data_IF_286711548036
#
_entry.id   IF_286711548036
#
_cell.length_a   1.000
_cell.length_b   1.000
_cell.length_c   1.000
_cell.angle_alpha   90.00
_cell.angle_beta   90.00
_cell.angle_gamma   90.00
#
_symmetry.space_group_name_H-M   'P 1'
#
loop_
_entity.id
_entity.type
_entity.pdbx_description
1 polymer ?
#
# COMPACT_ATOMS: atom_id res chain seq x y z
N UNK A 1 14.55 -29.72 29.81
CA UNK A 1 13.79 -28.60 30.68
C UNK A 1 14.46 -27.43 30.81
N UNK A 2 15.74 -27.08 30.37
CA UNK A 2 15.78 -25.80 29.89
C UNK A 2 15.50 -25.15 28.86
N UNK A 3 15.58 -25.52 27.76
CA UNK A 3 15.11 -25.52 26.15
C UNK A 3 13.61 -24.98 26.60
N UNK A 4 12.90 -26.48 27.45
CA UNK A 4 11.17 -26.03 27.64
C UNK A 4 10.96 -24.71 28.32
N UNK A 5 11.80 -24.20 29.43
CA UNK A 5 11.65 -22.94 29.95
C UNK A 5 11.76 -21.62 29.23
N UNK A 6 12.88 -21.97 28.30
CA UNK A 6 13.59 -20.90 27.04
C UNK A 6 12.52 -20.79 26.21
N UNK A 7 11.57 -21.73 25.69
CA UNK A 7 10.66 -21.91 24.71
C UNK A 7 9.48 -21.17 25.36
N UNK A 8 8.91 -21.20 26.71
CA UNK A 8 7.96 -20.70 27.45
C UNK A 8 8.43 -18.89 27.33
N UNK A 9 9.18 -19.15 28.00
CA UNK A 9 9.35 -17.48 28.13
C UNK A 9 9.96 -16.82 26.80
N UNK A 10 10.06 -17.21 25.86
CA UNK A 10 9.87 -16.46 24.46
C UNK A 10 8.71 -16.53 23.92
N UNK A 11 7.73 -17.69 24.52
CA UNK A 11 6.46 -17.66 23.98
C UNK A 11 5.24 -16.34 24.60
N UNK A 12 5.53 -16.40 25.87
CA UNK A 12 5.00 -15.16 26.69
C UNK A 12 4.99 -13.77 26.15
N UNK A 13 6.60 -13.52 26.17
CA UNK A 13 7.24 -12.26 25.04
C UNK A 13 6.49 -12.15 23.78
N UNK A 14 6.26 -13.21 22.57
CA UNK A 14 5.97 -13.49 21.68
C UNK A 14 4.73 -12.91 21.65
N UNK A 15 3.69 -13.38 22.60
CA UNK A 15 2.41 -13.25 22.94
C UNK A 15 2.03 -12.05 23.02
N UNK A 16 2.59 -11.30 23.87
CA UNK A 16 2.55 -9.68 24.11
C UNK A 16 2.64 -9.00 23.07
N UNK A 17 4.38 -8.91 22.20
CA UNK A 17 4.79 -8.57 20.90
C UNK A 17 3.32 -8.79 19.88
N UNK A 18 2.75 -10.06 19.90
CA UNK A 18 2.05 -10.11 18.65
C UNK A 18 0.81 -9.69 18.66
N UNK A 19 0.07 -9.38 20.27
CA UNK A 19 -1.53 -8.91 20.79
C UNK A 19 -0.98 -7.71 20.53
N UNK A 20 0.09 -6.39 20.82
CA UNK A 20 0.33 -5.20 20.65
C UNK A 20 0.47 -5.33 18.90
N UNK A 21 1.29 -5.95 17.95
CA UNK A 21 1.29 -5.53 16.76
C UNK A 21 0.19 -5.59 16.16
N UNK A 22 -0.46 -6.70 16.62
CA UNK A 22 -2.10 -7.25 15.98
C UNK A 22 -3.23 -5.54 16.20
N UNK A 23 -3.20 -5.21 17.33
CA UNK A 23 -3.67 -4.25 17.75
C UNK A 23 -3.25 -3.02 16.80
N UNK A 24 -2.30 -2.54 16.87
CA UNK A 24 -1.76 -1.63 16.07
C UNK A 24 -1.97 -1.69 14.68
N UNK A 25 -1.56 -3.27 13.86
CA UNK A 25 -2.20 -3.29 12.50
C UNK A 25 -3.30 -2.54 12.33
N UNK A 26 -4.53 -2.86 13.52
CA UNK A 26 -5.98 -3.26 13.49
C UNK A 26 -6.51 -1.52 13.19
N UNK A 27 -5.70 -0.65 14.22
CA UNK A 27 -6.06 0.81 14.24
C UNK A 27 -4.91 1.32 13.15
N UNK A 28 -3.81 1.03 12.41
CA UNK A 28 -3.56 2.24 11.74
C UNK A 28 -3.78 1.46 10.30
N UNK A 29 -4.07 0.34 10.35
CA UNK A 29 -4.36 -0.36 8.88
C UNK A 29 -3.26 -0.20 7.80
N UNK A 30 -1.97 -0.28 8.20
CA UNK A 30 -1.12 -0.29 7.30
C UNK A 30 -0.91 -1.82 6.70
N UNK A 31 -0.82 -1.88 5.45
CA UNK A 31 -0.92 -3.18 5.28
C UNK A 31 0.16 -4.27 5.56
N UNK A 32 1.65 -3.29 5.59
CA UNK A 32 3.01 -3.78 6.09
C UNK A 32 2.22 -4.37 7.41
N UNK A 33 2.36 -3.55 8.24
CA UNK A 33 2.03 -3.96 9.28
C UNK A 33 0.92 -5.40 9.70
N UNK A 34 0.19 -5.49 8.92
CA UNK A 34 -1.13 -6.37 8.72
C UNK A 34 0.04 -7.58 8.36
N UNK A 35 0.89 -7.74 7.33
CA UNK A 35 1.81 -8.95 6.86
C UNK A 35 2.53 -8.81 7.95
N UNK A 36 3.16 -8.01 8.75
CA UNK A 36 4.34 -8.49 9.98
C UNK A 36 3.56 -9.44 11.14
N UNK A 37 1.90 -9.20 11.22
CA UNK A 37 1.35 -9.64 12.12
C UNK A 37 1.05 -11.37 12.02
N UNK A 38 0.81 -11.90 10.62
CA UNK A 38 1.18 -12.86 10.16
C UNK A 38 2.18 -13.55 10.45
N UNK A 39 3.69 -12.76 10.24
CA UNK A 39 4.61 -13.30 10.57
C UNK A 39 4.68 -13.68 11.90
N UNK A 40 4.38 -12.38 13.17
CA UNK A 40 4.49 -12.57 14.56
C UNK A 40 3.65 -14.01 15.45
N UNK A 41 2.16 -13.75 14.46
CA UNK A 41 1.29 -15.20 15.01
C UNK A 41 1.84 -16.62 14.38
N UNK A 42 2.28 -16.51 13.46
CA UNK A 42 3.19 -17.90 13.15
C UNK A 42 4.68 -18.21 13.82
N UNK A 43 5.34 -17.43 14.28
CA UNK A 43 6.40 -17.18 15.26
C UNK A 43 6.30 -17.71 16.42
N UNK A 44 4.81 -17.18 16.81
CA UNK A 44 4.66 -16.92 18.25
C UNK A 44 3.85 -19.25 18.64
N UNK A 45 2.97 -18.95 17.91
CA UNK A 45 2.74 -20.54 18.11
C UNK A 45 3.63 -21.39 17.43
N UNK A 46 4.99 -21.20 16.72
CA UNK A 46 5.97 -22.00 16.67
C UNK A 46 6.50 -22.42 18.04
N UNK A 47 6.33 -21.19 18.35
CA UNK A 47 7.43 -21.11 20.45
C UNK A 47 6.66 -21.87 20.80
N UNK A 48 5.22 -21.21 20.67
CA UNK A 48 4.44 -22.42 21.70
C UNK A 48 4.00 -23.74 21.53
N UNK A 49 4.28 -24.68 20.04
CA UNK A 49 4.23 -25.65 20.47
C UNK A 49 5.80 -26.16 20.19
N UNK A 50 7.00 -25.17 20.20
CA UNK A 50 8.34 -26.10 20.84
C UNK A 50 8.32 -25.97 22.32
N UNK A 51 7.55 -24.88 23.12
CA UNK A 51 7.52 -25.13 24.79
C UNK A 51 6.45 -26.24 24.83
N UNK A 52 5.31 -26.58 23.73
CA UNK A 52 4.51 -28.01 24.50
C UNK A 52 5.75 -29.45 23.73
N UNK A 53 6.00 -29.40 22.67
CA UNK A 53 6.92 -30.44 22.67
C UNK A 53 8.00 -30.51 23.49
N UNK A 54 8.91 -29.61 23.83
CA UNK A 54 10.15 -29.73 25.15
C UNK A 54 9.72 -30.41 26.47
N UNK A 55 8.23 -30.30 26.64
CA UNK A 55 7.70 -30.40 27.78
C UNK A 55 7.26 -32.05 28.18
N UNK A 56 6.02 -32.37 26.51
CA UNK A 56 5.09 -33.38 26.83
C UNK A 56 5.81 -34.24 25.22
N UNK A 57 6.71 -34.10 24.15
CA UNK A 57 6.99 -34.90 23.37
C UNK A 57 6.54 -34.29 22.28
N UNK A 58 6.85 -33.96 21.08
CA UNK A 58 6.73 -33.82 19.63
C UNK A 58 5.90 -34.78 18.96
N UNK A 59 4.82 -34.30 18.43
CA UNK A 59 4.47 -35.37 17.54
C UNK A 59 3.79 -34.71 16.16
N UNK A 60 3.03 -35.56 15.42
CA UNK A 60 3.03 -34.37 13.91
C UNK A 60 2.36 -33.22 13.87
N UNK A 61 1.16 -32.98 14.53
CA UNK A 61 0.42 -31.88 14.62
C UNK A 61 1.55 -30.64 15.03
N UNK A 62 2.08 -30.88 16.43
CA UNK A 62 2.93 -29.94 17.34
C UNK A 62 3.76 -29.46 16.00
N UNK A 63 4.60 -30.42 15.50
CA UNK A 63 5.61 -30.46 14.21
C UNK A 63 5.55 -29.07 13.20
N UNK A 64 3.96 -29.76 13.14
CA UNK A 64 3.56 -29.40 11.55
C UNK A 64 3.22 -27.72 12.15
N UNK A 65 2.45 -27.63 12.76
CA UNK A 65 2.53 -25.94 12.93
C UNK A 65 3.66 -25.14 13.67
N UNK A 66 4.48 -25.77 14.10
CA UNK A 66 6.01 -25.36 14.62
C UNK A 66 6.61 -24.62 12.93
N UNK A 67 6.50 -25.78 12.28
CA UNK A 67 7.12 -25.72 10.92
C UNK A 67 6.29 -24.85 9.96
N UNK A 68 5.04 -24.81 9.55
CA UNK A 68 4.15 -24.01 9.12
C UNK A 68 4.57 -22.72 9.59
N UNK A 69 4.72 -22.23 10.96
CA UNK A 69 4.63 -21.23 11.46
C UNK A 69 5.78 -20.61 11.52
N UNK A 70 6.65 -21.00 11.67
CA UNK A 70 8.17 -20.71 11.64
C UNK A 70 9.11 -20.62 10.56
N UNK A 71 8.96 -21.08 9.51
CA UNK A 71 10.01 -22.25 8.14
C UNK A 71 9.20 -21.83 7.10
N UNK A 72 7.73 -21.31 6.99
CA UNK A 72 6.90 -21.18 5.98
C UNK A 72 6.02 -19.40 6.37
N UNK A 73 5.20 -19.40 7.22
CA UNK A 73 4.75 -18.09 7.69
C UNK A 73 5.72 -17.07 7.84
N UNK A 74 6.22 -17.14 8.96
CA UNK A 74 7.35 -16.58 9.31
C UNK A 74 8.01 -15.63 8.43
N UNK A 75 9.25 -16.22 6.97
CA UNK A 75 9.69 -15.97 6.37
C UNK A 75 8.76 -15.16 5.16
N UNK A 76 8.06 -15.48 4.64
CA UNK A 76 7.12 -14.96 3.95
C UNK A 76 6.67 -13.83 3.88
N UNK A 77 6.52 -13.80 4.77
CA UNK A 77 5.18 -12.69 5.54
C UNK A 77 6.14 -11.47 6.10
N UNK A 78 6.99 -12.17 6.39
CA UNK A 78 7.84 -10.82 7.02
C UNK A 78 8.83 -9.80 5.90
N UNK A 79 8.88 -11.18 4.75
CA UNK A 79 9.26 -10.09 3.15
C UNK A 79 8.08 -9.57 2.46
N UNK A 80 6.98 -10.20 2.66
CA UNK A 80 5.74 -9.10 2.29
C UNK A 80 5.43 -7.73 2.78
N UNK A 81 5.97 -7.78 4.04
CA UNK A 81 5.63 -6.86 4.99
C UNK A 81 6.68 -5.73 4.26
N UNK A 82 7.87 -6.24 3.91
CA UNK A 82 9.40 -5.84 3.91
C UNK A 82 9.09 -4.88 2.60
N UNK A 83 8.87 -6.01 1.59
CA UNK A 83 8.24 -5.34 -0.17
C UNK A 83 7.56 -4.04 0.10
N UNK A 84 6.11 -4.27 0.81
CA UNK A 84 5.31 -3.38 1.23
C UNK A 84 5.49 -2.00 1.56
N UNK A 85 6.69 -2.51 2.89
CA UNK A 85 6.91 -1.02 3.03
C UNK A 85 8.09 -0.15 2.39
N UNK A 86 8.92 -0.94 1.18
CA UNK A 86 9.86 -0.42 0.70
C UNK A 86 9.75 -0.03 -0.76
N UNK A 87 8.49 -0.57 -1.40
CA UNK A 87 8.18 -0.49 -3.22
C UNK A 87 7.17 0.57 -3.47
N UNK A 88 8.14 1.25 -3.73
CA UNK A 88 7.36 2.90 -4.69
C UNK A 88 6.44 2.46 -6.00
N UNK A 89 6.77 1.10 -6.34
CA UNK A 89 5.70 0.53 -7.15
C UNK A 89 4.43 0.03 -7.22
N UNK A 90 3.20 0.53 -7.27
CA UNK A 90 2.12 -0.53 -6.88
C UNK A 90 2.27 -2.16 -7.61
N UNK A 91 2.72 -2.44 -9.07
CA UNK A 91 3.03 -3.77 -9.67
C UNK A 91 3.56 -4.61 -8.59
N UNK A 92 4.12 -3.72 -7.78
CA UNK A 92 5.94 -4.63 -6.82
C UNK A 92 5.14 -5.23 -5.95
N UNK A 93 4.56 -4.39 -5.11
CA UNK A 93 3.16 -4.51 -4.06
C UNK A 93 1.78 -5.93 -4.59
N UNK A 94 1.63 -5.18 -5.43
CA UNK A 94 0.42 -6.09 -5.88
C UNK A 94 0.82 -7.54 -6.15
N UNK A 95 2.34 -7.53 -7.14
CA UNK A 95 2.76 -8.92 -7.31
C UNK A 95 3.52 -10.02 -6.02
N UNK A 96 3.84 -8.84 -4.95
CA UNK A 96 4.02 -8.96 -3.87
C UNK A 96 3.24 -10.03 -2.99
N UNK A 97 2.15 -9.68 -3.24
CA UNK A 97 0.75 -10.00 -2.67
C UNK A 97 0.26 -11.35 -2.73
N UNK A 98 0.02 -11.06 -4.10
CA UNK A 98 -0.28 -12.34 -5.17
C UNK A 98 1.00 -13.34 -4.95
N UNK A 99 1.76 -13.32 -4.62
CA UNK A 99 2.77 -14.57 -4.74
C UNK A 99 2.85 -14.91 -2.90
N UNK A 100 2.71 -13.99 -2.13
CA UNK A 100 2.52 -14.39 -0.67
C UNK A 100 1.76 -15.01 -0.31
N UNK A 101 0.52 -14.65 -1.16
CA UNK A 101 -0.92 -15.26 -0.63
C UNK A 101 -1.11 -16.84 -1.39
N UNK A 102 -0.84 -16.94 -2.27
CA UNK A 102 -0.62 -18.23 -3.94
C UNK A 102 0.38 -18.87 -2.86
N UNK A 103 1.28 -19.21 -2.95
CA UNK A 103 2.57 -19.31 -2.60
C UNK A 103 2.16 -19.85 -0.75
N UNK A 104 1.53 -19.17 -0.06
CA UNK A 104 2.00 -19.58 1.46
C UNK A 104 0.19 -20.91 1.40
N UNK A 105 -0.44 -20.45 0.49
CA UNK A 105 -1.93 -21.55 0.44
C UNK A 105 -1.25 -22.97 -0.13
N UNK A 106 -0.61 -22.90 -1.20
CA UNK A 106 -0.14 -24.16 -1.91
C UNK A 106 0.56 -24.84 -1.10
N UNK A 107 1.88 -24.58 -0.61
CA UNK A 107 2.61 -24.38 0.58
C UNK A 107 2.08 -25.48 2.33
N UNK A 108 1.58 -24.69 2.72
CA UNK A 108 0.74 -25.12 3.92
C UNK A 108 -0.59 -26.66 3.46
N UNK A 109 -0.68 -26.51 2.15
CA UNK A 109 -2.21 -27.71 1.73
C UNK A 109 -0.44 -28.64 1.68
N UNK A 110 0.14 -28.60 1.14
CA UNK A 110 1.45 -29.54 0.74
C UNK A 110 2.20 -30.26 2.35
N UNK A 111 2.48 -29.15 2.80
CA UNK A 111 3.33 -29.30 4.38
C UNK A 111 2.57 -29.92 5.41
N UNK A 112 0.89 -29.92 5.04
CA UNK A 112 0.08 -30.58 5.56
C UNK A 112 -0.69 -31.90 5.28
N UNK A 113 -0.36 -32.19 4.13
CA UNK A 113 -1.12 -33.77 3.38
C UNK A 113 0.22 -34.25 3.27
N UNK A 114 1.36 -34.22 3.16
CA UNK A 114 2.69 -34.97 3.28
C UNK A 114 2.79 -35.64 4.06
N UNK A 115 3.43 -37.13 4.24
CA UNK A 115 3.35 -37.81 4.98
C UNK A 115 5.06 -37.59 6.10
N UNK A 116 4.83 -37.64 7.45
CA UNK A 116 5.89 -37.44 8.07
C UNK A 116 6.64 -39.07 8.27
N UNK A 117 7.89 -38.53 8.05
CA UNK A 117 9.29 -40.04 7.97
C UNK A 117 9.44 -39.89 9.78
N UNK A 118 9.44 -41.35 10.44
CA UNK A 118 10.40 -40.84 11.07
C UNK A 118 9.35 -40.90 12.28
N UNK A 119 10.25 -41.17 14.24
CA UNK A 119 10.04 -41.12 15.42
C UNK A 119 10.18 -39.68 15.67
N UNK A 120 8.67 -38.87 16.13
CA UNK A 120 9.19 -37.58 17.27
C UNK A 120 9.23 -37.80 18.38
N UNK A 121 10.04 -37.31 19.52
CA UNK A 121 10.46 -37.37 20.77
C UNK A 121 10.50 -35.73 21.66
N UNK A 122 10.81 -35.58 22.80
CA UNK A 122 11.14 -34.62 23.26
C UNK A 122 12.45 -33.86 22.70
N UNK A 123 13.37 -34.37 21.34
CA UNK A 123 14.44 -33.19 21.22
C UNK A 123 13.61 -32.57 20.26
N UNK A 124 13.84 -31.32 19.83
CA UNK A 124 13.84 -30.90 18.54
C UNK A 124 14.15 -31.07 17.07
N UNK A 125 12.59 -31.42 16.35
CA UNK A 125 12.52 -32.70 14.88
C UNK A 125 13.63 -31.64 14.09
N UNK A 126 14.63 -32.08 13.28
CA UNK A 126 14.84 -32.00 12.15
C UNK A 126 13.75 -32.11 10.63
N UNK A 127 13.56 -30.65 9.84
CA UNK A 127 13.10 -30.92 8.98
C UNK A 127 13.27 -31.90 7.73
N UNK A 128 14.67 -32.08 7.39
CA UNK A 128 15.20 -32.85 6.86
C UNK A 128 15.16 -34.54 7.01
N UNK A 129 14.85 -34.58 8.53
CA UNK A 129 14.46 -35.87 9.35
C UNK A 129 13.37 -36.10 9.03
N UNK A 130 12.39 -35.58 9.19
CA UNK A 130 10.93 -35.83 9.08
C UNK A 130 9.68 -35.34 8.16
N UNK A 131 10.30 -34.44 7.12
CA UNK A 131 9.60 -34.58 5.69
C UNK A 131 10.10 -35.09 4.67
N UNK A 132 9.47 -35.22 3.22
CA UNK A 132 10.02 -35.75 2.60
C UNK A 132 10.71 -34.66 1.55
N UNK A 133 11.24 -34.71 0.36
CA UNK A 133 11.81 -33.59 -0.42
C UNK A 133 11.08 -32.48 -0.86
N UNK A 134 9.78 -32.89 -1.09
CA UNK A 134 8.57 -31.95 -1.35
C UNK A 134 8.56 -30.91 -0.58
N UNK A 135 8.03 -30.89 0.30
CA UNK A 135 7.68 -29.85 1.26
C UNK A 135 9.42 -28.95 2.19
N UNK A 136 10.33 -29.79 1.96
CA UNK A 136 11.55 -29.24 2.26
C UNK A 136 12.09 -28.25 1.40
N UNK A 137 11.81 -28.65 -0.51
CA UNK A 137 12.01 -27.72 -1.53
C UNK A 137 10.89 -26.28 -1.42
N UNK A 138 9.67 -26.37 -0.96
CA UNK A 138 8.98 -25.27 -0.73
C UNK A 138 9.48 -24.52 0.53
N UNK A 139 9.59 -25.08 1.64
CA UNK A 139 10.13 -24.81 2.58
C UNK A 139 11.48 -23.25 2.43
N UNK A 140 12.57 -24.19 1.05
CA UNK A 140 13.59 -23.72 0.87
C UNK A 140 13.55 -22.57 -0.24
N UNK A 141 12.32 -22.51 -1.05
CA UNK A 141 12.13 -21.92 -1.65
C UNK A 141 11.52 -20.78 -1.02
N UNK A 142 10.54 -20.61 0.19
CA UNK A 142 10.51 -19.74 0.27
C UNK A 142 11.51 -18.69 1.50
N UNK A 143 12.33 -19.70 1.69
CA UNK A 143 13.15 -19.16 3.14
C UNK A 143 14.72 -17.60 1.43
N UNK A 144 14.54 -18.69 0.24
CA UNK A 144 15.13 -17.93 -0.37
C UNK A 144 14.81 -16.86 -0.97
N UNK A 145 13.46 -16.82 -1.93
CA UNK A 145 12.73 -15.70 -1.75
C UNK A 145 12.63 -14.46 -0.46
N UNK A 146 12.60 -14.76 0.69
CA UNK A 146 12.36 -13.94 1.90
C UNK A 146 14.07 -13.35 1.75
N UNK A 147 14.62 -14.05 1.76
CA UNK A 147 16.08 -13.74 2.10
C UNK A 147 16.74 -12.85 0.70
N UNK A 148 16.17 -12.97 -0.66
CA UNK A 148 16.74 -12.17 -1.49
C UNK A 148 15.53 -10.78 -1.32
N UNK A 149 14.29 -10.94 -1.06
CA UNK A 149 13.88 -9.88 -0.61
C UNK A 149 14.11 -8.80 0.44
N UNK A 150 14.45 -9.39 1.21
CA UNK A 150 15.15 -8.74 2.42
C UNK A 150 16.06 -8.16 2.30
N UNK A 151 17.27 -8.74 1.33
CA UNK A 151 18.37 -7.92 0.83
C UNK A 151 18.22 -6.79 -0.22
N UNK A 152 17.18 -7.18 -0.86
CA UNK A 152 16.97 -6.31 -1.96
C UNK A 152 16.30 -5.26 -1.42
N UNK A 153 15.61 -4.88 -0.58
CA UNK A 153 14.69 -3.85 -0.01
C UNK A 153 15.80 -3.16 0.92
N UNK A 154 16.43 -3.90 1.82
CA UNK A 154 17.57 -3.23 2.82
C UNK A 154 18.75 -2.52 1.58
N UNK A 155 19.02 -3.11 0.60
CA UNK A 155 20.26 -2.61 -0.17
C UNK A 155 19.40 -1.44 -0.89
N UNK A 156 18.23 -1.27 -1.82
CA UNK A 156 17.53 -0.51 -2.27
C UNK A 156 17.21 1.11 -1.37
N UNK A 157 17.00 0.64 0.19
CA UNK A 157 16.76 1.71 1.39
C UNK A 157 18.11 2.09 1.79
N UNK A 158 19.14 1.66 1.66
CA UNK A 158 20.61 2.08 1.54
C UNK A 158 21.29 2.95 1.00
N UNK A 159 20.82 2.47 -0.80
CA UNK A 159 21.53 3.13 -1.82
C UNK A 159 20.03 4.32 -2.02
N UNK A 160 18.85 4.41 -1.31
CA UNK A 160 18.57 5.35 -1.41
C UNK A 160 18.98 6.91 -0.61
N UNK A 161 19.42 6.40 0.46
CA UNK A 161 19.91 7.00 2.20
C UNK A 161 21.22 7.87 1.79
N UNK A 162 21.74 6.90 0.90
CA UNK A 162 23.33 7.74 0.16
C UNK A 162 22.98 8.52 -0.59
N UNK A 163 21.69 9.01 -1.18
CA UNK A 163 21.29 9.61 -2.27
C UNK A 163 20.80 10.68 -1.34
N UNK A 164 20.73 10.92 -0.23
CA UNK A 164 20.55 12.23 0.77
C UNK A 164 18.95 12.31 0.88
N UNK A 165 17.91 11.00 0.26
CA UNK A 165 16.84 10.80 0.52
C UNK A 165 16.65 10.86 2.30
N UNK A 166 16.23 11.17 2.81
CA UNK A 166 15.22 11.82 4.55
C UNK A 166 14.51 10.43 5.15
N UNK A 167 13.58 10.01 3.95
CA UNK A 167 12.66 8.40 4.36
C UNK A 167 13.89 7.33 4.58
N UNK A 168 14.31 7.64 3.77
CA UNK A 168 15.20 5.98 3.25
C UNK A 168 16.00 6.31 4.47
N UNK A 169 16.59 7.42 5.17
CA UNK A 169 17.77 6.97 6.04
C UNK A 169 17.30 7.10 7.31
N UNK A 170 15.56 7.70 7.78
CA UNK A 170 15.03 6.98 8.74
C UNK A 170 14.51 5.68 8.91
N UNK A 171 14.39 5.22 7.59
CA UNK A 171 13.67 3.79 7.45
C UNK A 171 15.54 2.78 7.44
N UNK A 172 16.41 3.63 7.44
CA UNK A 172 17.55 2.43 7.80
C UNK A 172 17.25 1.56 8.45
N UNK A 173 17.45 2.01 9.94
CA UNK A 173 17.58 1.26 11.20
C UNK A 173 16.12 0.25 11.75
N UNK A 174 14.87 0.48 11.25
CA UNK A 174 14.13 -0.35 11.09
C UNK A 174 14.04 -1.70 10.16
N UNK A 175 14.56 -1.36 8.84
CA UNK A 175 14.76 -2.15 7.99
C UNK A 175 15.94 -3.39 8.34
N UNK A 176 16.89 -2.59 8.61
CA UNK A 176 18.42 -3.51 8.90
C UNK A 176 17.49 -4.21 10.44
N UNK A 177 16.69 -3.95 11.23
CA UNK A 177 16.23 -5.16 12.41
C UNK A 177 16.03 -5.58 11.90
N UNK A 178 14.45 -5.72 10.73
CA UNK A 178 14.03 -6.85 10.19
C UNK A 178 14.02 -7.60 9.65
N UNK A 179 15.58 -6.97 8.62
CA UNK A 179 16.77 -8.21 7.84
C UNK A 179 17.16 -9.11 8.62
N UNK A 180 17.79 -8.33 9.93
CA UNK A 180 18.02 -9.32 10.97
C UNK A 180 16.82 -10.19 11.49
N UNK A 181 16.17 -10.40 11.80
CA UNK A 181 14.93 -11.10 12.37
C UNK A 181 14.67 -11.79 11.07
N UNK A 182 15.05 -11.60 9.76
CA UNK A 182 15.10 -12.58 8.81
C UNK A 182 16.12 -13.64 8.63
N UNK A 183 17.06 -13.57 9.13
CA UNK A 183 18.31 -14.17 9.26
C UNK A 183 18.32 -15.12 10.46
N UNK A 184 17.62 -14.73 11.50
CA UNK A 184 17.63 -15.23 12.70
C UNK A 184 15.97 -16.38 12.83
N UNK A 185 15.45 -16.01 11.79
CA UNK A 185 13.99 -16.85 11.26
C UNK A 185 14.92 -18.51 10.90
N UNK A 186 15.36 -17.65 9.62
CA UNK A 186 15.92 -18.95 8.72
C UNK A 186 16.82 -20.05 9.25
N UNK A 187 17.83 -19.32 10.51
CA UNK A 187 18.79 -19.90 10.98
C UNK A 187 18.42 -20.76 12.19
N UNK A 188 16.70 -20.28 12.66
CA UNK A 188 16.47 -21.31 13.84
C UNK A 188 15.66 -21.82 13.35
N UNK A 189 15.29 -22.16 11.91
CA UNK A 189 14.28 -23.24 11.41
C UNK A 189 15.11 -24.33 10.70
N UNK A 190 16.09 -24.11 10.32
CA UNK A 190 17.09 -25.34 9.28
C UNK A 190 17.81 -26.21 9.66
N UNK A 191 17.79 -25.91 11.31
CA UNK A 191 18.04 -27.25 12.12
C UNK A 191 19.46 -26.76 12.35
N UNK A 192 20.66 -26.57 12.10
CA UNK A 192 21.51 -25.78 12.35
C UNK A 192 21.96 -25.69 13.38
N UNK A 193 20.65 -24.95 13.93
CA UNK A 193 20.93 -25.26 15.80
C UNK A 193 20.64 -25.68 16.94
N UNK A 194 21.21 -25.88 17.76
CA UNK A 194 21.11 -26.72 18.88
C UNK A 194 19.92 -26.16 19.70
N UNK A 195 18.52 -26.88 20.05
CA UNK A 195 16.99 -26.08 20.56
C UNK A 195 17.12 -24.83 21.53
N UNK A 196 18.27 -24.94 22.48
CA UNK A 196 18.04 -23.86 22.74
C UNK A 196 18.31 -22.12 22.15
N UNK A 197 19.34 -21.78 21.39
CA UNK A 197 19.65 -21.16 20.69
C UNK A 197 18.36 -20.97 19.45
N UNK A 198 17.78 -22.29 18.76
CA UNK A 198 16.94 -21.87 18.13
C UNK A 198 15.95 -21.07 18.24
N UNK A 199 15.17 -21.67 19.75
CA UNK A 199 14.39 -20.80 20.49
C UNK A 199 14.75 -19.08 20.65
N UNK A 200 15.73 -19.24 21.23
CA UNK A 200 16.55 -17.92 21.38
C UNK A 200 16.56 -16.84 20.25
N UNK A 201 17.10 -17.31 18.83
CA UNK A 201 17.10 -16.56 17.75
C UNK A 201 15.69 -16.76 17.22
N UNK A 202 14.35 -17.86 17.79
CA UNK A 202 12.93 -17.06 16.81
C UNK A 202 12.38 -16.01 17.61
N UNK A 203 12.59 -16.09 19.44
CA UNK A 203 11.89 -14.95 19.76
C UNK A 203 12.85 -13.64 19.92
N UNK A 204 14.30 -13.92 19.59
CA UNK A 204 15.09 -12.64 19.49
C UNK A 204 14.13 -12.24 18.10
N UNK A 205 13.73 -12.92 16.87
CA UNK A 205 12.94 -12.34 15.69
C UNK A 205 12.15 -11.78 16.34
N UNK A 206 11.28 -12.37 16.58
CA UNK A 206 10.01 -11.71 17.28
C UNK A 206 9.85 -10.25 17.91
N UNK A 207 11.03 -10.38 18.72
CA UNK A 207 11.15 -8.42 19.54
C UNK A 207 11.54 -8.10 18.77
N UNK A 208 12.26 -8.28 17.43
CA UNK A 208 13.31 -7.54 16.53
C UNK A 208 12.44 -7.04 15.31
N UNK A 209 11.36 -7.84 14.65
CA UNK A 209 9.61 -7.84 14.02
C UNK A 209 9.44 -6.45 14.78
N UNK A 210 8.55 -6.89 15.89
CA UNK A 210 7.77 -6.24 16.70
C UNK A 210 8.31 -4.78 17.24
N UNK A 211 9.87 -4.70 17.35
CA UNK A 211 10.76 -3.45 17.62
C UNK A 211 10.80 -2.65 16.22
N UNK A 212 11.19 -3.66 15.38
CA UNK A 212 11.26 -2.57 14.16
C UNK A 212 10.44 -1.92 13.44
N UNK A 213 9.05 -2.56 13.76
CA UNK A 213 7.79 -1.82 13.30
C UNK A 213 7.52 -1.25 14.00
N UNK A 214 7.27 -0.92 15.44
CA UNK A 214 7.43 0.30 16.24
C UNK A 214 7.76 1.58 15.45
N UNK A 215 9.12 1.44 14.84
CA UNK A 215 9.75 2.66 14.20
C UNK A 215 9.47 2.94 12.54
N UNK A 216 8.49 2.14 12.03
CA UNK A 216 7.86 2.45 10.89
C UNK A 216 6.70 3.41 10.82
N UNK A 217 6.22 3.03 12.36
CA UNK A 217 5.17 4.01 12.23
C UNK A 217 5.13 5.42 12.10
N UNK A 218 4.64 6.10 11.20
CA UNK A 218 4.74 7.40 11.03
C UNK A 218 3.89 8.13 12.53
N UNK A 219 4.62 8.90 13.11
CA UNK A 219 4.02 10.28 14.01
C UNK A 219 3.08 10.66 13.45
N UNK A 220 2.15 10.90 13.55
CA UNK A 220 1.30 11.85 13.33
C UNK A 220 0.75 12.47 14.72
N UNK A 221 1.32 14.15 14.72
CA UNK A 221 0.95 14.87 15.61
C UNK A 221 -0.53 14.49 16.28
N UNK A 222 -1.17 13.96 17.22
CA UNK A 222 -2.21 14.31 17.91
C UNK A 222 -2.13 14.82 19.27
N UNK A 223 -1.44 16.27 19.24
CA UNK A 223 -1.70 17.25 20.13
C UNK A 223 -1.38 18.74 19.45
N UNK A 224 -2.78 18.90 18.43
CA UNK A 224 -2.98 19.97 18.04
C UNK A 224 -3.65 20.69 18.96
N UNK A 225 -3.78 21.03 20.25
CA UNK A 225 -4.09 22.20 21.02
C UNK A 225 -3.93 23.31 20.56
N UNK A 226 -5.12 23.85 20.45
CA UNK A 226 -5.11 25.19 20.30
C UNK A 226 -4.58 26.33 21.08
N UNK A 227 -3.18 26.04 20.97
CA UNK A 227 -2.82 27.43 21.61
C UNK A 227 -1.13 27.32 21.77
N UNK A 228 -0.54 27.98 20.82
CA UNK A 228 0.52 28.67 20.98
C UNK A 228 0.96 29.89 19.96
N UNK A 229 0.91 31.06 19.32
CA UNK A 229 1.24 31.94 18.34
C UNK A 229 2.43 32.63 19.47
N UNK A 230 3.58 32.49 18.70
CA UNK A 230 4.70 32.91 18.89
C UNK A 230 5.74 32.22 17.70
N UNK A 231 6.26 32.81 16.93
CA UNK A 231 7.60 32.60 16.36
C UNK A 231 8.05 31.68 15.38
N UNK A 232 8.40 32.92 14.01
CA UNK A 232 9.26 32.07 12.84
C UNK A 232 10.58 31.67 12.99
N UNK A 233 10.14 30.18 12.36
CA UNK A 233 11.42 29.24 11.38
C UNK A 233 11.27 28.57 10.85
N UNK A 234 11.80 28.39 9.34
CA UNK A 234 11.23 27.84 8.44
C UNK A 234 11.70 26.66 8.88
N UNK A 235 11.13 24.96 8.31
CA UNK A 235 11.79 24.12 7.63
C UNK A 235 11.02 22.64 7.41
N UNK A 236 10.26 22.45 6.70
CA UNK A 236 10.04 21.08 5.94
C UNK A 236 9.16 19.98 6.87
N UNK A 237 7.75 20.07 6.60
CA UNK A 237 7.09 18.94 6.71
C UNK A 237 6.56 18.50 5.88
N UNK A 238 7.17 17.01 5.85
CA UNK A 238 7.06 15.98 4.66
C UNK A 238 5.73 15.16 5.41
N UNK A 239 4.68 14.86 4.46
CA UNK A 239 3.61 13.86 4.72
C UNK A 239 4.27 12.04 4.36
N UNK A 240 4.36 11.27 4.93
CA UNK A 240 4.73 10.32 4.21
C UNK A 240 3.56 9.40 3.70
N UNK A 241 4.10 9.34 2.41
CA UNK A 241 3.31 8.43 1.74
C UNK A 241 3.18 6.95 1.68
N UNK A 242 2.29 6.18 3.04
CA UNK A 242 2.07 5.03 3.18
C UNK A 242 0.55 4.81 1.87
N UNK A 243 0.55 4.37 1.19
CA UNK A 243 -0.58 4.26 0.40
C UNK A 243 -1.33 3.38 0.67
N UNK A 244 -2.00 3.33 1.33
CA UNK A 244 -3.55 2.49 2.06
C UNK A 244 -4.67 3.56 2.33
N UNK A 245 -5.23 4.25 2.49
CA UNK A 245 -6.72 4.62 3.06
C UNK A 245 -7.39 3.94 3.74
N UNK A 246 -7.66 3.00 4.72
CA UNK A 246 -8.47 2.05 5.09
C UNK A 246 -9.45 2.77 5.76
N UNK A 247 -11.11 2.11 5.13
CA UNK A 247 -12.60 2.56 5.61
C UNK A 247 -12.94 1.32 6.67
N UNK A 248 -13.24 1.81 7.59
CA UNK A 248 -13.96 0.42 8.73
C UNK A 248 -15.06 -0.24 8.31
N UNK A 249 -14.99 -1.64 7.75
CA UNK A 249 -15.73 -2.89 7.47
C UNK A 249 -17.13 -2.95 9.00
N UNK A 250 -18.09 -2.16 8.92
CA UNK A 250 -18.71 -2.44 10.01
C UNK A 250 -19.61 -3.73 9.77
N UNK A 251 -19.97 -4.56 10.68
CA UNK A 251 -20.15 -6.05 11.03
C UNK A 251 -21.16 -6.57 10.25
N UNK A 252 -21.70 -7.61 9.43
CA UNK A 252 -22.35 -8.45 9.02
C UNK A 252 -23.79 -7.63 9.32
N UNK A 253 -24.56 -7.38 8.07
CA UNK A 253 -26.04 -7.52 8.30
C UNK A 253 -26.35 -8.96 7.54
N UNK A 254 -27.37 -9.33 8.54
CA UNK A 254 -28.16 -10.58 8.08
C UNK A 254 -28.93 -10.69 6.37
N UNK A 255 -28.77 -11.85 5.86
CA UNK A 255 -28.88 -11.70 4.17
C UNK A 255 -30.61 -11.76 3.93
N UNK A 256 -31.33 -10.32 3.82
CA UNK A 256 -32.78 -10.24 3.42
C UNK A 256 -32.72 -11.22 1.77
N UNK A 257 -33.49 -12.12 1.91
CA UNK A 257 -33.98 -12.50 0.21
C UNK A 257 -34.11 -12.20 -0.72
N UNK A 258 -33.50 -11.96 -1.63
CA UNK A 258 -33.77 -10.91 -2.97
C UNK A 258 -35.00 -11.55 -3.50
N UNK A 259 -36.27 -11.31 -4.46
CA UNK A 259 -36.91 -11.31 -4.88
C UNK A 259 -36.22 -12.03 -6.19
N UNK A 260 -37.04 -13.09 -6.46
CA UNK A 260 -36.91 -13.73 -8.14
C UNK A 260 -37.19 -13.45 -9.52
N UNK A 261 -36.16 -13.23 -10.13
CA UNK A 261 -36.47 -12.49 -11.76
C UNK A 261 -37.00 -14.04 -12.35
N UNK A 262 -38.32 -13.96 -13.14
CA UNK A 262 -38.75 -14.17 -14.45
C UNK A 262 -37.63 -15.31 -15.26
N UNK A 263 -37.27 -16.21 -15.71
CA UNK A 263 -36.80 -16.44 -17.06
C UNK A 263 -37.00 -16.58 -18.31
N UNK A 264 -36.60 -15.10 -19.50
CA UNK A 264 -36.86 -15.31 -20.63
C UNK A 264 -35.49 -14.73 -21.60
N UNK A 265 -35.37 -14.64 -22.73
CA UNK A 265 -34.27 -15.87 -23.09
C UNK A 265 -33.15 -15.41 -23.97
N UNK A 266 -32.07 -16.13 -23.56
CA UNK A 266 -30.61 -16.08 -24.68
C UNK A 266 -30.80 -15.37 -25.94
N UNK A 267 -30.20 -14.20 -25.63
CA UNK A 267 -29.31 -13.60 -26.78
C UNK A 267 -28.06 -13.66 -27.13
N UNK A 268 -27.12 -13.95 -27.58
CA UNK A 268 -25.89 -14.05 -28.24
C UNK A 268 -24.46 -14.43 -27.94
N UNK A 269 -23.80 -15.64 -28.19
CA UNK A 269 -23.02 -15.32 -27.25
C UNK A 269 -21.61 -15.02 -28.58
N UNK A 270 -20.92 -14.23 -28.10
CA UNK A 270 -20.01 -13.77 -28.82
C UNK A 270 -18.89 -14.62 -28.55
N UNK A 271 -18.65 -15.67 -29.29
CA UNK A 271 -17.28 -15.91 -30.14
C UNK A 271 -16.26 -15.32 -30.50
N UNK A 272 -15.27 -15.19 -29.84
CA UNK A 272 -13.64 -14.23 -30.20
C UNK A 272 -13.13 -15.81 -31.34
N UNK A 273 -12.20 -14.97 -32.20
CA UNK A 273 -11.77 -15.86 -33.05
C UNK A 273 -10.04 -15.95 -32.17
N UNK A 274 -9.51 -17.34 -32.10
CA UNK A 274 -8.49 -17.64 -32.17
C UNK A 274 -7.31 -17.01 -33.29
N UNK A 275 -5.80 -16.35 -32.49
CA UNK A 275 -5.44 -15.64 -33.57
C UNK A 275 -3.96 -16.82 -34.55
N UNK A 276 -4.11 -16.39 -34.87
CA UNK A 276 -3.41 -17.19 -35.94
C UNK A 276 -1.37 -16.67 -35.85
N UNK A 277 -0.82 -17.49 -35.82
CA UNK A 277 0.36 -17.84 -35.10
C UNK A 277 1.07 -17.12 -36.64
N UNK A 278 1.70 -15.92 -36.63
CA UNK A 278 2.56 -15.78 -37.47
C UNK A 278 3.66 -14.15 -37.24
N UNK A 279 4.89 -14.73 -37.50
CA UNK A 279 6.03 -14.23 -36.71
C UNK A 279 6.05 -12.78 -36.62
N UNK A 280 6.58 -12.14 -35.31
CA UNK A 280 6.77 -10.83 -35.41
C UNK A 280 7.97 -10.41 -35.94
N UNK A 281 8.06 -9.63 -36.54
CA UNK A 281 8.66 -8.69 -37.73
C UNK A 281 8.16 -7.41 -37.07
N UNK A 282 9.19 -6.81 -36.46
CA UNK A 282 9.02 -5.06 -36.42
C UNK A 282 9.63 -4.68 -36.86
N UNK A 283 8.50 -3.68 -37.51
CA UNK A 283 9.29 -2.44 -38.12
C UNK A 283 9.28 -1.15 -37.45
N UNK A 284 10.33 -0.11 -37.84
CA UNK A 284 11.03 0.56 -37.24
C UNK A 284 10.34 1.49 -36.94
N UNK A 285 9.10 1.41 -36.40
CA UNK A 285 8.41 3.01 -35.98
C UNK A 285 7.69 3.17 -35.05
N UNK A 286 7.77 3.70 -33.50
CA UNK A 286 6.63 3.07 -32.30
C UNK A 286 5.95 4.56 -32.19
N UNK A 287 4.42 4.34 -32.97
CA UNK A 287 3.47 5.32 -32.66
C UNK A 287 2.83 5.11 -34.08
N UNK A 288 1.70 4.10 -33.83
CA UNK A 288 0.53 4.04 -34.49
C UNK A 288 -0.79 5.08 -33.93
N UNK A 289 -1.43 4.97 -34.36
CA UNK A 289 -2.55 6.75 -34.00
C UNK A 289 -3.75 5.56 -33.20
N UNK A 290 -3.68 6.68 -31.40
CA UNK A 290 -4.54 6.08 -30.93
C UNK A 290 -6.02 6.78 -31.36
N UNK A 291 -7.18 6.29 -30.91
CA UNK A 291 -8.36 6.22 -31.78
C UNK A 291 -8.89 7.79 -31.06
N UNK A 292 -8.71 8.79 -31.43
CA UNK A 292 -9.14 10.28 -31.67
C UNK A 292 -8.50 10.85 -32.89
N UNK A 293 -8.78 10.11 -34.27
CA UNK A 293 -8.75 10.51 -35.93
C UNK A 293 -9.78 10.21 -35.89
N UNK A 294 -10.80 11.18 -36.39
CA UNK A 294 -12.06 10.77 -36.83
C UNK A 294 -12.92 12.05 -36.77
N UNK A 295 -12.62 13.23 -36.97
CA UNK A 295 -13.26 14.48 -37.79
C UNK A 295 -12.58 15.11 -38.66
N UNK A 296 -12.94 14.70 -40.10
CA UNK A 296 -12.21 15.72 -41.24
C UNK A 296 -12.91 17.03 -41.55
N UNK A 297 -12.10 17.54 -41.77
CA UNK A 297 -12.82 19.44 -42.11
C UNK A 297 -11.67 19.58 -42.68
N UNK A 298 -12.19 20.58 -44.38
CA UNK A 298 -11.19 20.24 -45.98
C UNK A 298 -10.17 20.65 -45.80
N UNK A 299 -9.13 20.20 -46.39
CA UNK A 299 -7.95 20.79 -47.11
C UNK A 299 -8.09 21.86 -47.91
N UNK A 300 -7.29 22.79 -47.96
CA UNK A 300 -7.50 24.00 -49.17
C UNK A 300 -7.34 25.66 -48.48
N UNK A 301 -6.00 25.91 -48.45
CA UNK A 301 -5.75 27.31 -48.53
C UNK A 301 -4.13 27.61 -48.23
N UNK A 302 -3.67 28.23 -49.24
CA UNK A 302 -1.62 28.16 -49.11
C UNK A 302 -1.67 29.52 -48.49
N UNK A 303 -0.24 29.24 -47.34
CA UNK A 303 1.07 30.20 -47.39
C UNK A 303 0.54 31.68 -46.70
N UNK A 304 0.45 32.11 -45.81
CA UNK A 304 0.77 33.06 -44.97
C UNK A 304 1.95 33.15 -44.08
N UNK A 305 3.01 33.77 -44.55
CA UNK A 305 4.41 33.97 -43.44
C UNK A 305 4.21 34.73 -42.35
N UNK A 306 4.24 34.71 -41.18
CA UNK A 306 4.16 35.32 -40.08
C UNK A 306 3.23 35.36 -38.96
N UNK A 307 3.37 33.87 -38.25
CA UNK A 307 2.91 34.70 -36.75
C UNK A 307 4.15 34.08 -35.95
N UNK A 308 3.83 35.17 -34.97
CA UNK A 308 4.76 34.94 -33.99
C UNK A 308 3.97 33.97 -32.95
N UNK A 309 4.77 32.79 -32.84
CA UNK A 309 4.04 31.39 -31.44
C UNK A 309 4.10 32.62 -30.53
N UNK A 310 2.49 32.53 -29.75
CA UNK A 310 1.93 33.28 -28.72
C UNK A 310 2.74 32.93 -27.37
N UNK A 311 3.55 33.60 -27.34
CA UNK A 311 4.37 33.83 -25.69
C UNK A 311 3.62 33.80 -24.87
N UNK A 312 2.73 32.78 -24.39
CA UNK A 312 1.95 32.70 -23.00
C UNK A 312 2.45 31.70 -22.44
N UNK A 313 3.71 32.02 -21.57
CA UNK A 313 4.70 31.16 -20.81
C UNK A 313 5.31 31.87 -19.44
N UNK A 314 5.09 33.28 -19.37
CA UNK A 314 5.17 34.00 -18.36
C UNK A 314 4.66 34.36 -17.09
N UNK A 315 3.53 34.08 -16.79
CA UNK A 315 2.20 34.43 -15.95
C UNK A 315 1.84 33.30 -14.88
N UNK A 316 2.37 32.15 -15.52
CA UNK A 316 2.26 30.85 -14.53
C UNK A 316 3.32 29.70 -14.61
N UNK A 317 4.36 30.60 -14.46
CA UNK A 317 5.65 30.07 -14.19
C UNK A 317 5.83 29.08 -13.00
N UNK A 318 5.33 30.09 -11.93
CA UNK A 318 4.93 29.77 -10.10
C UNK A 318 3.34 29.24 -9.88
N UNK A 319 2.89 29.07 -11.07
CA UNK A 319 1.63 27.93 -10.78
C UNK A 319 1.45 26.69 -10.13
N UNK A 320 1.10 26.54 -9.27
CA UNK A 320 0.09 24.89 -8.06
C UNK A 320 -1.29 25.00 -8.30
N UNK A 321 -1.28 23.14 -8.69
CA UNK A 321 -2.21 22.98 -8.73
C UNK A 321 -2.74 21.92 -8.09
N UNK A 322 -3.77 20.97 -7.80
CA UNK A 322 -4.31 20.38 -6.84
C UNK A 322 -5.41 19.47 -7.72
N UNK A 323 -5.68 17.93 -8.18
CA UNK A 323 -6.42 17.31 -7.60
C UNK A 323 -6.78 16.70 -6.59
N UNK A 324 -8.51 16.37 -6.60
CA UNK A 324 -9.02 15.64 -5.23
C UNK A 324 -10.16 15.08 -5.65
N UNK A 325 -9.94 13.57 -5.12
CA UNK A 325 -10.66 12.87 -5.84
C UNK A 325 -12.17 12.41 -4.84
N UNK A 326 -12.88 12.32 -4.71
CA UNK A 326 -13.60 12.35 -3.62
C UNK A 326 -14.56 10.77 -4.38
N UNK A 327 -14.58 10.01 -3.28
CA UNK A 327 -15.75 8.93 -3.58
C UNK A 327 -16.39 8.82 -2.64
N UNK A 328 -17.74 8.93 -3.16
CA UNK A 328 -19.31 9.26 -2.83
C UNK A 328 -20.01 8.29 -1.77
N UNK A 329 -20.40 8.11 -1.09
CA UNK A 329 -21.66 7.28 -0.86
C UNK A 329 -22.89 7.09 -1.75
N UNK A 330 -23.10 5.69 -2.25
CA UNK A 330 -24.11 5.62 -2.54
C UNK A 330 -25.37 6.07 -2.48
N UNK A 331 -25.91 6.88 -3.22
CA UNK A 331 -27.12 7.59 -3.02
C UNK A 331 -26.98 8.92 -2.26
N UNK A 332 -26.14 9.63 -2.05
CA UNK A 332 -25.17 11.04 -1.60
C UNK A 332 -24.76 11.49 -2.89
N UNK A 333 -24.81 11.20 -3.74
CA UNK A 333 -24.61 12.13 -4.95
C UNK A 333 -24.99 13.64 -5.54
N UNK A 334 -26.22 13.72 -5.53
CA UNK A 334 -27.25 14.75 -5.67
C UNK A 334 -26.75 16.07 -3.99
N UNK A 335 -26.86 15.28 -3.08
CA UNK A 335 -26.29 16.04 -1.86
C UNK A 335 -25.32 16.65 -2.36
N UNK A 336 -23.92 16.28 -2.43
CA UNK A 336 -22.31 16.73 -2.48
C UNK A 336 -22.29 17.38 -3.96
N UNK A 337 -23.22 17.10 -4.92
CA UNK A 337 -22.90 18.15 -5.59
C UNK A 337 -23.36 19.36 -5.79
N UNK A 338 -24.29 19.46 -4.77
CA UNK A 338 -25.12 20.73 -4.21
C UNK A 338 -24.30 21.54 -3.04
N UNK A 339 -23.36 20.56 -2.86
CA UNK A 339 -22.59 21.65 -1.74
C UNK A 339 -21.24 22.15 -2.79
N UNK A 340 -20.61 21.11 -3.52
CA UNK A 340 -19.93 21.67 -4.44
C UNK A 340 -20.19 22.74 -5.52
N UNK A 341 -21.01 22.52 -6.03
CA UNK A 341 -21.50 23.89 -6.50
C UNK A 341 -21.61 25.25 -5.63
N UNK A 342 -21.77 25.22 -4.87
CA UNK A 342 -21.95 25.81 -3.10
C UNK A 342 -20.27 26.72 -3.49
N UNK A 343 -19.54 25.72 -3.11
CA UNK A 343 -18.16 25.43 -3.05
C UNK A 343 -17.23 27.02 -4.15
N UNK A 344 -17.68 26.10 -5.39
CA UNK A 344 -17.30 26.68 -6.81
C UNK A 344 -17.68 28.48 -7.00
N UNK A 345 -18.98 28.31 -6.71
CA UNK A 345 -19.87 29.62 -6.45
C UNK A 345 -19.11 30.83 -5.23
N UNK A 346 -18.58 30.31 -4.28
CA UNK A 346 -18.19 31.23 -3.53
C UNK A 346 -16.90 31.96 -3.82
N UNK A 347 -16.06 30.46 -4.40
CA UNK A 347 -14.89 30.63 -4.70
C UNK A 347 -14.32 31.28 -5.90
N UNK A 348 -15.38 31.80 -7.07
CA UNK A 348 -16.13 32.12 -8.14
C UNK A 348 -15.75 33.73 -7.85
N UNK A 349 -16.10 33.87 -6.56
CA UNK A 349 -16.84 35.17 -6.28
C UNK A 349 -15.68 36.31 -5.06
N UNK A 350 -14.87 35.15 -4.52
CA UNK A 350 -13.92 35.61 -3.09
C UNK A 350 -12.74 34.83 -4.02
N UNK A 351 -11.80 34.50 -4.84
CA UNK A 351 -10.76 34.15 -5.01
C UNK A 351 -9.98 34.45 -6.58
N UNK A 352 -9.84 35.31 -6.59
CA UNK A 352 -9.65 36.09 -8.02
C UNK A 352 -8.19 35.42 -8.71
N UNK A 353 -7.07 34.93 -7.67
CA UNK A 353 -5.72 34.40 -8.12
C UNK A 353 -6.25 32.65 -8.67
N UNK A 354 -7.58 32.29 -8.09
CA UNK A 354 -7.75 31.35 -8.26
C UNK A 354 -8.25 30.62 -9.99
N UNK A 355 -7.06 30.59 -10.61
CA UNK A 355 -6.93 29.96 -12.43
C UNK A 355 -7.92 29.25 -12.46
N UNK A 356 -8.45 27.94 -12.24
CA UNK A 356 -9.13 26.71 -12.11
C UNK A 356 -9.74 26.37 -10.92
N UNK A 357 -10.85 26.10 -10.70
CA UNK A 357 -12.03 25.75 -10.30
C UNK A 357 -12.85 24.81 -10.51
N UNK A 358 -12.74 23.53 -10.86
CA UNK A 358 -14.08 22.87 -11.44
C UNK A 358 -14.21 21.38 -10.72
N UNK A 359 -15.52 21.35 -10.63
CA UNK A 359 -15.41 19.70 -9.89
C UNK A 359 -16.09 19.42 -11.24
N UNK A 360 -15.67 17.98 -11.28
CA UNK A 360 -16.29 16.74 -13.02
C UNK A 360 -16.80 15.82 -12.03
N UNK A 361 -17.55 15.34 -12.84
CA UNK A 361 -18.41 13.93 -12.99
C UNK A 361 -17.37 12.86 -13.48
N UNK A 362 -17.65 11.59 -13.32
CA UNK A 362 -16.64 11.02 -14.03
C UNK A 362 -17.15 9.64 -14.85
N UNK A 363 -17.67 9.82 -15.84
CA UNK A 363 -18.47 8.68 -17.50
C UNK A 363 -17.90 7.51 -16.70
N UNK A 364 -18.95 6.89 -16.64
CA UNK A 364 -18.81 5.15 -16.16
C UNK A 364 -18.80 4.99 -14.31
N UNK A 365 -18.35 6.15 -13.87
CA UNK A 365 -18.15 6.21 -12.22
C UNK A 365 -19.21 6.99 -11.61
N UNK A 366 -20.25 7.05 -11.34
CA UNK A 366 -21.52 7.83 -10.98
C UNK A 366 -21.25 8.30 -9.38
N UNK A 367 -20.38 7.39 -8.17
CA UNK A 367 -20.10 7.63 -7.12
C UNK A 367 -18.74 9.00 -7.53
N UNK A 368 -18.08 8.97 -7.89
CA UNK A 368 -16.97 9.90 -8.19
C UNK A 368 -16.97 11.31 -8.86
N UNK A 369 -16.30 12.49 -7.74
CA UNK A 369 -16.20 13.44 -8.22
C UNK A 369 -14.62 13.75 -8.17
N UNK A 370 -14.13 14.45 -9.39
CA UNK A 370 -12.81 15.19 -9.01
C UNK A 370 -12.59 16.52 -9.62
N UNK A 371 -12.13 17.12 -8.51
CA UNK A 371 -11.88 18.58 -8.29
C UNK A 371 -10.74 18.89 -8.60
N UNK A 372 -10.69 19.77 -10.08
CA UNK A 372 -9.14 20.07 -10.59
C UNK A 372 -9.06 21.44 -9.95
N UNK A 373 -8.34 21.74 -9.43
CA UNK A 373 -7.78 23.25 -9.22
C UNK A 373 -6.36 23.66 -9.34
N UNK A 374 -6.21 24.99 -10.29
CA UNK A 374 -5.40 25.55 -10.23
C UNK A 374 -4.69 27.53 -10.09
N UNK A 375 -3.70 28.06 -9.29
CA UNK A 375 -3.76 28.80 -8.51
C UNK A 375 -2.36 29.34 -9.36
N UNK A 376 -2.74 30.95 -8.95
CA UNK A 376 -1.55 31.40 -9.87
C UNK A 376 -0.30 31.16 -9.16
N UNK A 377 -0.14 30.94 -7.83
CA UNK A 377 1.19 30.91 -7.47
C UNK A 377 0.83 30.52 -5.56
N UNK A 378 1.95 30.01 -4.88
CA UNK A 378 1.40 29.42 -3.56
C UNK A 378 0.99 30.15 -2.56
N UNK A 379 1.29 31.50 -2.96
CA UNK A 379 0.24 32.39 -2.17
C UNK A 379 -1.54 32.22 -2.20
N UNK A 380 -1.66 32.32 -3.20
CA UNK A 380 -3.00 32.24 -3.86
C UNK A 380 -3.55 30.94 -3.36
N UNK A 381 -2.73 29.79 -3.26
CA UNK A 381 -3.01 28.17 -2.57
C UNK A 381 -3.17 28.17 -1.05
N UNK A 382 -1.87 28.90 -0.27
CA UNK A 382 -2.54 29.33 1.01
C UNK A 382 -3.57 30.17 1.35
N UNK A 383 -3.83 31.24 0.32
CA UNK A 383 -5.17 31.83 0.76
C UNK A 383 -6.45 30.93 0.77
N UNK A 384 -6.72 30.22 -0.47
CA UNK A 384 -7.84 29.46 -0.84
C UNK A 384 -8.02 28.05 0.51
N UNK A 385 -6.57 27.61 0.72
CA UNK A 385 -6.91 26.67 1.64
C UNK A 385 -7.52 27.49 3.70
N UNK A 386 -7.26 28.71 3.60
CA UNK A 386 -7.45 29.40 5.31
C UNK A 386 -8.92 29.77 4.57
N UNK A 387 -10.01 29.23 3.55
CA UNK A 387 -10.85 30.08 3.08
C UNK A 387 -12.56 29.70 3.91
N UNK A 388 -13.19 30.65 4.41
CA UNK A 388 -14.24 29.51 5.02
C UNK A 388 -15.16 29.22 4.45
N UNK A 389 -15.51 29.24 3.14
CA UNK A 389 -16.52 28.58 2.46
C UNK A 389 -15.31 26.98 1.91
N UNK A 390 -14.25 26.91 1.97
CA UNK A 390 -13.68 25.58 1.59
C UNK A 390 -14.19 24.72 3.03
N UNK A 391 -13.70 25.48 4.25
CA UNK A 391 -13.85 24.96 5.56
C UNK A 391 -15.32 24.50 5.74
N UNK A 392 -16.37 25.03 5.43
CA UNK A 392 -17.42 24.55 5.46
C UNK A 392 -17.31 23.72 4.49
N UNK A 393 -17.38 23.46 3.50
CA UNK A 393 -17.52 22.37 2.62
C UNK A 393 -17.07 21.27 3.31
N UNK A 394 -15.65 21.40 3.12
CA UNK A 394 -15.21 20.01 4.06
C UNK A 394 -15.96 19.57 5.56
N UNK A 395 -16.57 20.28 6.21
CA UNK A 395 -16.92 20.13 7.06
C UNK A 395 -18.54 19.25 6.68
N UNK A 396 -19.04 20.18 5.99
CA UNK A 396 -20.63 19.37 5.36
C UNK A 396 -20.11 18.15 4.98
N UNK A 397 -19.28 18.23 3.98
CA UNK A 397 -19.20 16.86 2.67
C UNK A 397 -18.62 15.97 3.45
N UNK A 398 -18.17 15.93 4.68
CA UNK A 398 -17.65 14.52 5.34
C UNK A 398 -19.01 13.56 5.31
N UNK A 399 -20.00 13.45 5.51
CA UNK A 399 -21.24 12.88 5.29
C UNK A 399 -21.64 12.32 4.10
N UNK A 400 -20.95 12.65 3.44
CA UNK A 400 -21.12 12.32 1.63
C UNK A 400 -20.24 11.37 1.17
N UNK A 401 -18.94 11.38 1.52
CA UNK A 401 -17.84 11.06 0.91
C UNK A 401 -17.38 9.43 1.79
N UNK A 402 -16.88 8.58 0.76
CA UNK A 402 -16.61 7.19 1.39
C UNK A 402 -14.93 7.70 1.22
N UNK A 403 -14.20 8.31 0.49
CA UNK A 403 -12.30 8.33 0.16
C UNK A 403 -12.57 9.60 -0.25
N UNK A 404 -10.98 10.06 0.24
CA UNK A 404 -10.49 11.74 -0.39
C UNK A 404 -9.39 11.18 -1.04
N UNK A 405 -8.65 11.60 -2.09
CA UNK A 405 -7.65 11.30 -2.44
C UNK A 405 -6.97 12.83 -3.21
N UNK A 406 -5.88 12.92 -3.01
CA UNK A 406 -5.20 14.68 -2.57
C UNK A 406 -3.83 13.98 -3.58
N UNK A 407 -3.58 14.96 -4.86
CA UNK A 407 -2.92 14.95 -5.72
C UNK A 407 -2.45 16.17 -6.15
N UNK A 408 -1.39 16.47 -5.43
CA UNK A 408 -0.35 17.93 -5.92
C UNK A 408 0.31 18.22 -7.17
N UNK A 409 -0.17 19.10 -8.03
CA UNK A 409 0.64 19.20 -9.45
C UNK A 409 1.83 20.39 -9.51
N UNK A 410 2.37 19.99 -10.77
CA UNK A 410 3.64 21.35 -10.65
C UNK A 410 2.78 21.15 -12.20
N UNK A 411 2.77 23.05 -12.59
CA UNK A 411 2.06 23.52 -13.87
C UNK A 411 3.13 22.92 -14.82
N UNK A 412 2.95 22.29 -16.11
CA UNK A 412 4.43 22.12 -17.52
C UNK A 412 3.52 23.05 -18.34
N UNK A 413 3.98 22.64 -19.15
CA UNK A 413 3.31 23.53 -20.75
C UNK A 413 1.68 23.49 -20.79
N UNK A 414 1.10 24.77 -20.63
CA UNK A 414 -0.02 24.67 -20.72
C UNK A 414 -0.99 25.56 -21.42
N UNK A 415 -1.87 25.42 -22.13
CA UNK A 415 -2.67 26.77 -22.38
C UNK A 415 -3.81 26.87 -21.60
N UNK A 416 -3.83 27.99 -20.96
CA UNK A 416 -5.11 28.43 -20.13
C UNK A 416 -5.53 29.81 -20.58
N UNK A 417 -7.04 29.79 -20.38
CA UNK A 417 -7.45 31.29 -20.73
C UNK A 417 -7.21 32.54 -20.09
N UNK A 418 -6.27 33.30 -19.98
CA UNK A 418 -6.13 34.13 -19.17
C UNK A 418 -7.36 35.22 -19.00
N UNK A 419 -7.49 35.73 -18.18
CA UNK A 419 -8.52 36.97 -18.35
C UNK A 419 -8.23 37.98 -19.47
N UNK A 420 -9.07 38.69 -20.06
CA UNK A 420 -8.78 39.40 -21.27
C UNK A 420 -7.98 40.65 -20.00
N UNK A 421 -6.72 41.33 -20.67
CA UNK A 421 -6.57 42.77 -19.72
C UNK A 421 -7.86 43.33 -19.80
N UNK A 422 -8.26 44.46 -18.58
CA UNK A 422 -8.93 44.96 -18.30
C UNK A 422 -8.84 46.23 -19.05
N UNK A 423 -9.85 46.88 -19.43
CA UNK A 423 -9.26 47.87 -20.55
C UNK A 423 -9.53 49.35 -19.60
N UNK A 424 -9.22 49.50 -19.47
CA UNK A 424 -8.88 51.12 -17.98
C UNK A 424 -9.95 52.06 -18.69
N UNK A 425 -11.15 51.93 -18.04
CA UNK A 425 -11.94 53.53 -18.19
C UNK A 425 -12.17 53.62 -19.31
N UNK A 426 -13.74 54.02 -19.82
CA UNK A 426 -14.08 55.56 -20.43
C UNK A 426 -15.01 55.79 -19.87
#
# INVERSE_FOLDING_TARGET
MVSALLALLATLGALAATGLLVQRAYKDRLLYLIAWSFTQVGLTLALLCMALGFMMGFNGPLFRVMELGAALIGPVWLALGMVELIARYVQVRFAGWLFAISYTVVAIVILILDPLKGSLSKSLPKPGSTYDALPLLLVDGAHVVAVVSLVACTGVTAWLASKQDQEAAELLIPVALVALAGVLVVSGTRGFLPAPLAVIALGAAVGLVWYGAMRTIPVYDEDGDYDDYEGYDDQDGYQPATGYEEQPYAAKAEPVPAPTPSPEPRRGELRFPEPSVEELRFPDNPAGPTAVDGLGGPAGLPGLPGAPAPAAGGELANACGQITVYTLLDGREEAFDRLAADLVKAALAAEPDTVIFACHEVVGGPTQRIFYQLFRDEAAFAAHRGQAHLRRFLADSRTHVLATNVIELKLGPAKVPLPAPGVPGR
#
